data_IF_180778643390
#
_entry.id   IF_180778643390
#
_cell.length_a   1.000
_cell.length_b   1.000
_cell.length_c   1.000
_cell.angle_alpha   90.00
_cell.angle_beta   90.00
_cell.angle_gamma   90.00
#
_symmetry.space_group_name_H-M   'P 1'
#
loop_
_entity.id
_entity.type
_entity.pdbx_description
1 polymer ?
#
# COMPACT_ATOMS: atom_id res chain seq x y z
N UNK A 1 27.65 1.22 1.06
CA UNK A 1 26.44 0.62 0.51
C UNK A 1 26.48 -0.67 1.77
N UNK A 2 25.69 -0.61 2.41
CA UNK A 2 25.31 -1.71 3.67
C UNK A 2 24.06 -2.45 2.78
N UNK A 3 23.88 -3.40 3.03
CA UNK A 3 22.78 -5.07 2.84
C UNK A 3 21.65 -4.19 3.29
N UNK A 4 20.49 -3.85 2.78
CA UNK A 4 19.70 -4.00 3.04
C UNK A 4 18.53 -5.13 3.31
N UNK A 5 19.09 -5.47 4.52
CA UNK A 5 17.94 -6.97 5.11
C UNK A 5 16.79 -6.71 5.10
N UNK A 6 16.20 -7.41 3.91
CA UNK A 6 14.93 -7.82 3.47
C UNK A 6 14.80 -8.93 4.49
N UNK A 7 13.72 -9.17 5.51
CA UNK A 7 13.08 -10.05 6.28
C UNK A 7 14.24 -11.27 5.95
N UNK A 8 14.76 -11.15 7.58
CA UNK A 8 16.20 -12.81 7.62
C UNK A 8 15.89 -13.64 7.20
N UNK A 9 16.35 -14.45 5.92
CA UNK A 9 15.97 -15.41 5.74
C UNK A 9 15.70 -16.70 6.98
N UNK A 10 16.35 -16.05 8.19
CA UNK A 10 16.32 -17.52 9.43
C UNK A 10 15.07 -17.51 10.31
N UNK A 11 13.98 -16.19 9.89
CA UNK A 11 12.73 -16.08 10.36
C UNK A 11 11.88 -17.98 10.39
N UNK A 12 11.50 -18.32 11.36
CA UNK A 12 10.79 -19.79 11.38
C UNK A 12 9.61 -20.01 10.70
N UNK A 13 9.19 -20.85 10.32
CA UNK A 13 8.26 -20.44 8.83
C UNK A 13 7.91 -19.71 7.62
N UNK A 14 9.64 -18.99 7.46
CA UNK A 14 9.73 -18.03 6.33
C UNK A 14 9.35 -19.43 5.19
N UNK A 15 8.73 -19.19 3.99
CA UNK A 15 8.31 -19.22 2.67
C UNK A 15 9.67 -18.87 1.58
N UNK A 16 9.67 -19.38 0.45
CA UNK A 16 10.33 -18.58 -0.25
C UNK A 16 9.15 -19.34 -1.73
N UNK A 17 8.86 -18.55 -2.93
CA UNK A 17 8.19 -18.34 -3.77
C UNK A 17 8.93 -17.29 -5.19
N UNK A 18 8.79 -18.43 -6.65
CA UNK A 18 8.65 -17.31 -7.75
C UNK A 18 7.96 -16.44 -7.87
N UNK A 19 8.05 -14.97 -8.50
CA UNK A 19 7.06 -14.36 -8.60
C UNK A 19 6.21 -14.65 -9.59
N UNK A 20 4.69 -13.88 -9.49
CA UNK A 20 4.06 -15.06 -10.42
C UNK A 20 4.09 -14.78 -12.03
N UNK A 21 4.70 -13.79 -12.39
CA UNK A 21 5.16 -13.02 -13.65
C UNK A 21 5.79 -14.54 -14.11
N UNK A 22 6.44 -15.17 -13.57
CA UNK A 22 7.35 -16.21 -13.99
C UNK A 22 6.68 -17.80 -13.89
N UNK A 23 7.10 -18.69 -14.49
CA UNK A 23 6.64 -20.05 -14.72
C UNK A 23 7.90 -20.96 -14.98
N UNK A 24 7.84 -22.00 -14.43
CA UNK A 24 9.45 -22.95 -14.38
C UNK A 24 10.02 -23.01 -16.32
N UNK A 25 11.06 -23.21 -16.62
CA UNK A 25 11.33 -23.79 -18.12
C UNK A 25 12.56 -24.45 -18.15
N UNK A 26 12.73 -25.46 -18.90
CA UNK A 26 13.99 -26.66 -19.32
C UNK A 26 15.55 -25.28 -18.82
N UNK A 27 15.47 -24.18 -19.70
CA UNK A 27 16.32 -23.30 -19.81
C UNK A 27 16.95 -22.15 -18.91
N UNK A 28 15.23 -21.89 -17.94
CA UNK A 28 15.73 -20.93 -17.04
C UNK A 28 14.25 -20.92 -16.21
N UNK A 29 13.44 -19.52 -16.99
CA UNK A 29 12.06 -19.04 -16.53
C UNK A 29 11.33 -18.28 -17.29
N UNK A 30 10.00 -18.96 -17.62
CA UNK A 30 9.18 -18.31 -18.37
C UNK A 30 8.49 -16.80 -18.15
N UNK A 31 8.72 -15.68 -18.81
CA UNK A 31 7.62 -14.77 -18.21
C UNK A 31 6.01 -14.79 -18.91
N UNK A 32 5.74 -13.86 -18.00
CA UNK A 32 4.25 -13.94 -18.59
C UNK A 32 3.71 -13.78 -19.48
N UNK A 33 4.82 -12.80 -20.80
CA UNK A 33 4.77 -12.86 -22.12
C UNK A 33 5.94 -13.80 -22.83
N UNK A 34 5.81 -14.56 -22.34
CA UNK A 34 6.11 -15.76 -23.01
C UNK A 34 7.63 -15.64 -23.18
N UNK A 35 8.58 -15.06 -22.82
CA UNK A 35 9.94 -14.76 -23.28
C UNK A 35 10.79 -15.75 -21.82
N UNK A 36 11.94 -16.43 -22.72
CA UNK A 36 12.88 -17.42 -21.86
C UNK A 36 13.93 -16.50 -21.30
N UNK A 37 13.96 -16.16 -20.11
CA UNK A 37 15.00 -15.57 -19.30
C UNK A 37 15.66 -16.50 -18.81
N UNK A 38 17.11 -16.88 -19.75
CA UNK A 38 17.73 -17.98 -19.28
C UNK A 38 18.67 -17.89 -18.05
N UNK A 39 18.65 -19.08 -17.43
CA UNK A 39 19.66 -19.06 -15.79
C UNK A 39 20.46 -20.44 -16.12
N UNK A 40 21.54 -19.82 -15.44
CA UNK A 40 22.41 -21.62 -15.77
C UNK A 40 21.64 -22.74 -14.76
N UNK A 41 22.06 -23.86 -15.38
CA UNK A 41 21.02 -25.41 -14.78
C UNK A 41 20.90 -25.27 -13.18
N UNK A 42 22.07 -24.87 -12.23
CA UNK A 42 21.77 -24.96 -11.12
C UNK A 42 20.62 -24.17 -10.72
N UNK A 43 20.95 -22.67 -11.29
CA UNK A 43 19.66 -21.98 -10.63
C UNK A 43 18.03 -22.32 -11.61
N UNK A 44 17.79 -22.80 -12.39
CA UNK A 44 17.06 -23.20 -13.44
C UNK A 44 16.12 -24.26 -12.55
N UNK A 45 16.92 -25.28 -11.86
CA UNK A 45 16.46 -26.72 -11.16
C UNK A 45 15.90 -25.84 -9.90
N UNK A 46 16.56 -25.07 -9.51
CA UNK A 46 16.33 -23.95 -8.06
C UNK A 46 15.19 -23.34 -8.25
N UNK A 47 15.17 -22.57 -9.26
CA UNK A 47 13.90 -21.80 -9.47
C UNK A 47 12.67 -23.15 -9.65
N UNK A 48 12.83 -23.96 -10.22
CA UNK A 48 11.79 -24.57 -10.58
C UNK A 48 11.15 -25.39 -9.18
N UNK A 49 11.48 -25.42 -8.02
CA UNK A 49 11.35 -26.08 -6.73
C UNK A 49 10.54 -25.00 -6.38
N UNK A 50 10.47 -23.05 -6.19
CA UNK A 50 9.87 -22.41 -6.12
C UNK A 50 8.87 -22.03 -7.04
N UNK A 51 8.27 -22.67 -8.12
CA UNK A 51 7.38 -22.72 -8.79
C UNK A 51 5.99 -22.94 -7.74
N UNK A 52 6.30 -23.83 -6.32
CA UNK A 52 5.04 -23.43 -5.66
C UNK A 52 5.65 -22.55 -4.30
N UNK A 53 5.14 -22.28 -2.96
CA UNK A 53 5.34 -21.95 -1.91
C UNK A 53 6.12 -22.79 -1.55
N UNK A 54 7.73 -22.76 -0.90
CA UNK A 54 8.10 -23.60 -0.36
C UNK A 54 8.84 -23.45 0.80
N UNK A 55 9.10 -23.91 2.09
CA UNK A 55 9.66 -23.69 3.58
C UNK A 55 11.24 -23.42 3.35
N UNK A 56 12.18 -22.41 3.66
CA UNK A 56 12.96 -22.33 3.46
C UNK A 56 14.17 -24.07 4.46
N UNK A 57 13.36 -23.99 5.33
CA UNK A 57 13.83 -25.17 5.78
C UNK A 57 13.57 -26.65 4.80
N UNK A 58 12.59 -26.45 4.23
CA UNK A 58 12.44 -27.81 2.82
C UNK A 58 13.34 -27.54 1.75
N UNK A 59 13.90 -26.25 1.23
CA UNK A 59 15.47 -26.44 0.54
C UNK A 59 16.20 -26.84 0.76
N UNK A 60 17.25 -27.70 -0.19
CA UNK A 60 18.23 -28.26 0.21
C UNK A 60 18.87 -28.27 0.90
N UNK A 61 19.56 -28.57 2.53
CA UNK A 61 20.26 -28.51 2.96
C UNK A 61 21.63 -28.85 2.51
N UNK A 62 22.38 -27.97 1.66
CA UNK A 62 23.78 -28.62 1.45
C UNK A 62 24.00 -26.80 0.79
N UNK A 63 25.83 -26.89 0.55
CA UNK A 63 26.60 -25.75 1.00
C UNK A 63 25.82 -24.16 1.12
N UNK A 64 26.87 -23.74 0.84
CA UNK A 64 26.96 -22.16 0.72
C UNK A 64 26.14 -21.41 -0.59
N UNK A 65 25.95 -21.88 -1.84
CA UNK A 65 25.08 -22.16 -3.07
C UNK A 65 23.86 -21.93 -2.57
N UNK A 66 23.08 -22.74 -2.23
CA UNK A 66 21.85 -22.24 -1.79
C UNK A 66 21.17 -21.53 -1.60
N UNK A 67 21.75 -21.04 -0.60
CA UNK A 67 21.17 -19.57 0.10
C UNK A 67 21.31 -18.15 -0.79
N UNK A 68 22.35 -18.46 -1.35
CA UNK A 68 23.51 -17.07 -2.78
C UNK A 68 21.96 -17.46 -3.75
N UNK A 69 21.96 -18.83 -4.31
CA UNK A 69 21.11 -19.03 -5.60
C UNK A 69 19.78 -18.32 -5.14
N UNK A 70 19.10 -18.39 -4.24
CA UNK A 70 18.04 -18.10 -3.42
C UNK A 70 18.01 -16.15 -3.22
N UNK A 71 18.95 -15.83 -2.96
CA UNK A 71 19.15 -14.45 -2.78
C UNK A 71 20.14 -14.24 -3.96
N UNK A 72 20.52 -14.46 -5.04
CA UNK A 72 20.41 -14.03 -6.66
C UNK A 72 19.39 -13.41 -7.41
N UNK A 73 18.44 -14.90 -7.01
CA UNK A 73 16.60 -14.93 -7.94
C UNK A 73 16.65 -14.01 -7.17
N UNK A 74 16.08 -13.17 -6.00
CA UNK A 74 15.65 -12.61 -4.93
C UNK A 74 15.88 -10.87 -5.69
N UNK A 75 17.63 -11.28 -5.61
CA UNK A 75 17.99 -9.44 -5.99
C UNK A 75 17.73 -9.64 -7.15
N UNK A 76 17.68 -10.48 -8.58
CA UNK A 76 17.20 -10.81 -9.56
C UNK A 76 15.80 -9.93 -9.71
N UNK A 77 15.03 -9.90 -8.96
CA UNK A 77 13.40 -10.12 -9.21
C UNK A 77 12.86 -10.68 -9.65
N UNK A 78 13.07 -12.22 -9.17
CA UNK A 78 12.72 -13.62 -10.17
C UNK A 78 11.62 -14.35 -9.07
N UNK A 79 12.30 -13.86 -7.65
CA UNK A 79 11.55 -14.95 -6.94
C UNK A 79 11.56 -13.77 -5.56
N UNK A 80 10.46 -14.21 -4.83
CA UNK A 80 10.54 -13.42 -3.18
C UNK A 80 11.10 -14.43 -1.65
N UNK A 81 11.17 -13.68 -0.63
CA UNK A 81 10.81 -14.59 0.69
C UNK A 81 10.14 -13.86 1.62
N UNK A 82 8.82 -14.87 1.46
CA UNK A 82 7.53 -14.34 2.46
C UNK A 82 8.06 -14.96 4.14
N UNK A 83 7.56 -13.85 4.79
CA UNK A 83 7.36 -14.42 6.28
C UNK A 83 6.53 -15.08 6.49
N UNK A 84 6.35 -15.59 7.40
CA UNK A 84 5.52 -16.46 8.26
C UNK A 84 4.06 -15.77 8.01
N UNK A 85 2.58 -16.40 7.84
CA UNK A 85 1.57 -15.87 8.11
C UNK A 85 1.62 -15.10 9.26
N UNK A 86 0.31 -13.88 9.22
CA UNK A 86 0.20 -13.16 10.87
C UNK A 86 -0.46 -13.86 10.97
N UNK A 87 -1.04 -14.49 12.41
CA UNK A 87 -2.20 -15.03 13.04
C UNK A 87 -2.88 -13.66 13.30
N UNK A 88 -4.11 -13.63 12.97
CA UNK A 88 -5.33 -12.57 13.47
C UNK A 88 -5.32 -12.60 15.06
N UNK A 89 -5.51 -11.85 15.73
CA UNK A 89 -6.15 -11.62 17.31
C UNK A 89 -7.68 -11.47 17.51
N UNK A 90 -8.08 -12.30 18.12
CA UNK A 90 -10.37 -11.65 18.05
C UNK A 90 -10.05 -10.51 19.18
N UNK A 91 -10.58 -9.97 18.47
CA UNK A 91 -10.60 -8.99 19.52
C UNK A 91 -9.72 -7.19 19.20
N UNK A 92 -9.03 -7.81 18.34
CA UNK A 92 -7.83 -6.58 18.37
C UNK A 92 -8.59 -5.61 17.07
N UNK A 93 -8.24 -4.33 17.33
CA UNK A 93 -8.70 -3.56 16.48
C UNK A 93 -8.18 -3.33 15.09
N UNK A 94 -8.88 -2.43 14.40
CA UNK A 94 -8.92 -3.06 12.93
C UNK A 94 -7.95 -1.43 12.08
N UNK A 95 -7.76 -2.14 11.05
CA UNK A 95 -7.03 -0.75 10.35
C UNK A 95 -8.04 -0.89 8.89
N UNK A 96 -8.28 -0.26 8.31
CA UNK A 96 -9.22 0.06 6.96
C UNK A 96 -8.58 0.92 6.12
N UNK A 97 -7.36 0.79 4.90
CA UNK A 97 -7.06 1.28 4.36
C UNK A 97 -7.97 1.47 2.75
N UNK A 98 -8.27 2.20 2.39
CA UNK A 98 -8.81 2.19 1.06
C UNK A 98 -7.65 3.11 0.34
N UNK A 99 -7.14 2.03 -0.65
CA UNK A 99 -6.62 1.73 -1.73
C UNK A 99 -7.12 1.85 -2.91
N UNK A 100 -7.33 3.45 -3.68
CA UNK A 100 -7.74 3.69 -5.04
C UNK A 100 -7.25 2.35 -6.02
N UNK A 101 -6.35 2.28 -6.28
CA UNK A 101 -5.86 1.41 -6.45
C UNK A 101 -4.55 0.24 -6.77
N UNK A 102 -4.91 -0.84 -6.71
CA UNK A 102 -3.80 -2.33 -6.35
C UNK A 102 -2.81 -1.81 -5.55
N UNK A 103 -2.11 -0.89 -5.94
CA UNK A 103 -0.72 -0.36 -5.25
C UNK A 103 -0.40 0.43 -4.61
N UNK A 104 -1.27 1.16 -4.50
CA UNK A 104 -1.26 2.88 -3.83
C UNK A 104 -1.26 2.02 -2.37
N UNK A 105 -1.81 1.60 -1.35
CA UNK A 105 -1.47 1.45 0.00
C UNK A 105 -0.21 1.15 -0.15
N UNK A 106 0.52 0.24 -0.47
CA UNK A 106 1.90 -0.50 -0.72
C UNK A 106 2.66 0.71 -0.74
N UNK A 107 2.37 1.24 -1.68
CA UNK A 107 3.47 2.53 -2.57
C UNK A 107 3.79 3.74 -1.46
N UNK A 108 2.00 4.13 -0.63
CA UNK A 108 1.92 5.23 0.99
C UNK A 108 2.36 4.59 1.71
N UNK A 109 1.84 3.72 2.25
CA UNK A 109 2.12 3.34 3.60
C UNK A 109 2.73 1.99 3.84
N UNK A 110 3.37 1.19 2.71
CA UNK A 110 3.68 0.13 2.97
C UNK A 110 4.87 -0.05 3.96
N UNK A 111 5.67 0.54 4.32
CA UNK A 111 7.05 1.02 5.85
C UNK A 111 5.86 0.84 6.97
N UNK A 112 5.29 1.73 7.04
CA UNK A 112 4.07 1.56 8.17
C UNK A 112 3.25 0.21 7.98
N UNK A 113 2.51 -0.45 7.11
CA UNK A 113 1.95 -1.31 7.42
C UNK A 113 2.77 -2.82 8.20
N UNK A 114 4.23 -2.79 7.15
CA UNK A 114 5.62 -3.92 7.58
C UNK A 114 5.92 -3.40 9.00
N UNK A 115 6.01 -1.80 9.54
CA UNK A 115 5.94 -1.64 10.94
C UNK A 115 5.09 -2.14 12.03
N UNK A 116 3.94 -2.30 11.76
CA UNK A 116 2.63 -2.86 12.05
C UNK A 116 2.44 -4.13 12.46
N UNK A 117 3.14 -4.61 11.36
CA UNK A 117 2.96 -5.93 11.61
C UNK A 117 3.10 -7.37 12.12
N UNK A 118 2.29 -7.81 13.21
CA UNK A 118 2.06 -8.49 14.15
C UNK A 118 2.08 -8.11 15.38
N UNK A 119 1.09 -6.53 15.22
CA UNK A 119 0.55 -6.11 16.77
C UNK A 119 -0.75 -6.38 17.15
N UNK A 120 -1.11 -7.19 16.71
CA UNK A 120 -2.67 -8.33 15.94
C UNK A 120 -3.67 -7.52 15.69
N UNK A 121 -3.70 -6.06 15.38
CA UNK A 121 -4.85 -5.64 14.85
C UNK A 121 -4.65 -6.24 13.34
N UNK A 122 -6.37 -6.60 12.72
CA UNK A 122 -6.84 -6.63 11.74
C UNK A 122 -6.48 -5.51 10.95
N UNK A 123 -6.30 -5.98 9.48
CA UNK A 123 -5.84 -5.34 8.40
C UNK A 123 -6.27 -5.14 7.40
N UNK A 124 -6.98 -4.53 6.28
CA UNK A 124 -7.52 -4.49 5.29
C UNK A 124 -7.41 -3.67 4.26
N UNK A 125 -6.43 -3.81 3.42
CA UNK A 125 -6.71 -2.89 2.02
C UNK A 125 -7.63 -3.31 1.11
N UNK A 126 -8.61 -2.71 0.88
CA UNK A 126 -9.42 -2.24 0.22
C UNK A 126 -9.27 -1.41 -1.49
N UNK A 127 -9.22 -2.63 -2.21
CA UNK A 127 -8.95 -1.52 -3.45
C UNK A 127 -10.25 -0.85 -3.86
N UNK A 128 -10.51 0.20 -4.33
CA UNK A 128 -11.74 0.65 -5.08
C UNK A 128 -11.73 0.34 -6.15
N UNK A 129 -10.58 0.69 -7.25
CA UNK A 129 -10.81 0.75 -8.67
C UNK A 129 -10.16 -0.16 -8.86
N UNK A 130 -10.69 -1.48 -8.44
CA UNK A 130 -9.59 -2.98 -8.72
C UNK A 130 -9.28 -3.23 -10.16
N UNK A 131 -10.31 -2.93 -10.67
CA UNK A 131 -10.52 -3.04 -12.37
C UNK A 131 -10.08 -2.22 -12.99
N UNK A 132 -8.99 -2.59 -14.07
CA UNK A 132 -8.49 -1.70 -14.27
C UNK A 132 -7.90 -2.59 -15.78
N UNK A 133 -8.25 -1.40 -17.16
CA UNK A 133 -7.48 -2.26 -18.54
C UNK A 133 -6.01 -1.93 -18.52
N UNK A 134 -5.89 -0.44 -17.80
CA UNK A 134 -4.34 -0.05 -18.38
C UNK A 134 -3.22 -0.46 -17.31
N UNK A 135 -2.34 -1.36 -17.96
CA UNK A 135 -1.28 -1.86 -16.95
C UNK A 135 0.36 -1.24 -18.00
N UNK A 136 1.35 -0.66 -17.36
CA UNK A 136 2.25 -0.33 -17.96
C UNK A 136 3.01 -1.06 -18.04
N UNK A 137 3.07 -2.23 -16.94
CA UNK A 137 4.11 -3.25 -16.67
C UNK A 137 4.30 -4.10 -17.80
N UNK A 138 3.87 -4.69 -18.23
CA UNK A 138 3.91 -6.32 -19.03
C UNK A 138 3.24 -6.26 -20.57
N UNK A 139 3.44 -6.73 -21.60
CA UNK A 139 2.94 -7.12 -22.67
C UNK A 139 2.30 -8.58 -22.48
N UNK A 140 1.47 -8.56 -22.18
CA UNK A 140 0.58 -9.35 -21.82
C UNK A 140 -1.17 -9.20 -22.16
N UNK A 141 -1.94 -10.70 -22.49
CA UNK A 141 -3.21 -10.11 -22.40
C UNK A 141 -4.03 -9.53 -21.17
N UNK A 142 -5.17 -8.59 -21.18
CA UNK A 142 -5.35 -8.21 -20.02
C UNK A 142 -6.00 -8.88 -18.83
N UNK A 143 -6.60 -10.15 -19.20
CA UNK A 143 -7.18 -10.91 -18.38
C UNK A 143 -6.08 -11.80 -17.41
N UNK A 144 -4.66 -11.92 -18.17
CA UNK A 144 -3.67 -12.08 -17.49
C UNK A 144 -3.03 -11.27 -16.34
N UNK A 145 -2.85 -9.65 -16.83
CA UNK A 145 -2.34 -8.83 -16.56
C UNK A 145 -3.36 -8.55 -15.12
N UNK A 146 -4.56 -8.90 -15.32
CA UNK A 146 -5.23 -8.28 -14.38
C UNK A 146 -5.16 -9.75 -13.02
N UNK A 147 -5.12 -10.87 -13.58
CA UNK A 147 -4.97 -11.66 -12.76
C UNK A 147 -3.18 -11.78 -11.75
N UNK A 148 -2.54 -11.17 -12.85
CA UNK A 148 -1.44 -10.97 -11.94
C UNK A 148 -0.83 -9.96 -11.27
N UNK A 149 -2.03 -9.00 -11.19
CA UNK A 149 -2.16 -7.56 -10.27
C UNK A 149 -3.27 -8.13 -9.02
N UNK A 150 -3.68 -9.14 -9.18
CA UNK A 150 -4.36 -9.76 -7.72
C UNK A 150 -3.21 -10.91 -7.40
N UNK A 151 -2.68 -11.64 -7.73
CA UNK A 151 -1.26 -12.35 -7.00
C UNK A 151 -0.58 -11.57 -6.43
N UNK A 152 -0.27 -10.52 -7.00
CA UNK A 152 0.87 -9.13 -6.53
C UNK A 152 0.84 -8.85 -5.10
N UNK A 153 -0.35 -8.57 -5.26
CA UNK A 153 -1.18 -7.84 -3.78
C UNK A 153 -1.41 -8.66 -2.81
N UNK A 154 -1.78 -10.00 -3.00
CA UNK A 154 -1.79 -11.08 -2.49
C UNK A 154 -0.53 -11.24 -1.83
N UNK A 155 0.24 -11.48 -2.43
CA UNK A 155 1.87 -11.25 -2.34
C UNK A 155 2.29 -10.03 -0.95
N UNK A 156 1.92 -8.98 -1.36
CA UNK A 156 1.98 -7.50 -0.83
C UNK A 156 1.28 -7.77 0.63
N UNK A 157 0.40 -8.09 0.40
CA UNK A 157 -0.73 -8.51 2.14
C UNK A 157 0.20 -9.52 2.70
N UNK A 158 0.85 -10.23 2.25
CA UNK A 158 1.47 -11.66 3.06
C UNK A 158 2.88 -10.82 3.43
N UNK A 159 3.70 -10.21 2.76
CA UNK A 159 4.83 -9.18 3.70
C UNK A 159 4.29 -8.18 4.35
N UNK A 160 3.41 -7.53 4.44
CA UNK A 160 2.68 -6.15 4.78
C UNK A 160 1.85 -6.39 5.97
N UNK A 161 1.23 -8.05 5.94
CA UNK A 161 0.31 -8.27 7.24
C UNK A 161 -0.98 -7.43 6.68
N UNK A 162 -1.38 -7.26 5.40
CA UNK A 162 -2.90 -7.26 5.47
C UNK A 162 -3.83 -8.54 4.73
N UNK A 163 -4.86 -7.92 4.79
CA UNK A 163 -5.93 -9.24 3.90
C UNK A 163 -6.17 -8.30 2.84
N UNK A 164 -6.01 -8.57 1.49
CA UNK A 164 -6.51 -7.69 0.23
C UNK A 164 -8.07 -7.71 0.30
N UNK A 165 -9.28 -6.59 -0.26
CA UNK A 165 -10.63 -6.49 -0.58
C UNK A 165 -10.87 -5.77 -1.53
N UNK A 166 -11.56 -6.24 -2.89
CA UNK A 166 -11.30 -5.50 -4.05
C UNK A 166 -13.13 -5.68 -4.08
N UNK A 167 -13.45 -3.91 -4.78
CA UNK A 167 -14.71 -3.37 -4.75
C UNK A 167 -15.02 -3.90 -6.55
N UNK A 168 -13.87 -4.30 -7.54
CA UNK A 168 -14.34 -4.20 -8.80
C UNK A 168 -14.22 -3.00 -9.61
N UNK A 169 -14.54 -1.52 -9.28
CA UNK A 169 -14.89 -0.60 -9.62
C UNK A 169 -13.68 -0.72 -11.17
N UNK A 170 -14.12 -0.20 -11.90
CA UNK A 170 -13.57 0.13 -12.84
C UNK A 170 -12.68 1.20 -13.12
N UNK A 171 -11.34 1.76 -13.05
CA UNK A 171 -10.63 2.72 -13.59
C UNK A 171 -11.11 4.12 -13.86
N UNK A 172 -10.79 5.10 -13.06
CA UNK A 172 -11.46 6.17 -14.19
C UNK A 172 -11.16 6.74 -16.03
N UNK A 173 -10.24 5.56 -16.53
CA UNK A 173 -9.49 5.60 -17.81
C UNK A 173 -11.10 5.16 -18.13
N UNK A 174 -11.13 3.77 -17.60
CA UNK A 174 -12.34 3.19 -18.44
C UNK A 174 -13.64 3.37 -18.47
N UNK A 175 -14.43 3.81 -16.80
CA UNK A 175 -15.52 4.44 -16.45
C UNK A 175 -15.39 5.63 -17.27
N UNK A 176 -15.03 6.56 -17.36
CA UNK A 176 -15.05 7.60 -18.18
C UNK A 176 -14.60 7.51 -19.79
N UNK A 177 -13.99 6.99 -20.54
CA UNK A 177 -13.13 6.87 -21.04
C UNK A 177 -12.07 8.14 -21.12
N UNK A 178 -11.72 8.50 -20.58
CA UNK A 178 -10.52 9.09 -20.59
C UNK A 178 -9.28 8.60 -20.99
N UNK A 179 -8.56 9.33 -21.81
CA UNK A 179 -6.85 9.58 -21.52
C UNK A 179 -6.64 9.37 -20.40
N UNK A 180 -5.05 8.33 -20.24
CA UNK A 180 -4.26 8.45 -18.63
C UNK A 180 -3.85 10.12 -18.69
N UNK A 181 -3.82 10.81 -19.36
CA UNK A 181 -2.90 11.99 -19.42
C UNK A 181 -4.59 13.16 -18.50
N UNK A 182 -5.81 12.89 -18.89
CA UNK A 182 -6.80 13.46 -18.43
C UNK A 182 -7.12 12.80 -16.91
N UNK A 183 -6.83 11.97 -16.61
CA UNK A 183 -7.27 11.74 -15.27
C UNK A 183 -6.27 11.62 -14.17
N UNK A 184 -5.10 12.78 -14.45
CA UNK A 184 -4.38 14.00 -13.54
C UNK A 184 -4.79 15.38 -13.68
N UNK A 185 -4.27 15.82 -12.50
CA UNK A 185 -4.23 17.19 -12.67
C UNK A 185 -5.92 17.94 -12.10
N UNK A 186 -6.63 17.07 -11.54
CA UNK A 186 -7.84 17.20 -11.53
C UNK A 186 -7.56 18.37 -10.09
N UNK A 187 -8.61 19.50 -9.71
CA UNK A 187 -8.40 19.71 -8.66
C UNK A 187 -10.28 19.32 -7.45
N UNK A 188 -10.18 19.33 -6.38
CA UNK A 188 -11.05 19.24 -5.51
C UNK A 188 -12.44 20.38 -5.96
N UNK A 189 -12.18 21.45 -6.34
CA UNK A 189 -12.90 22.08 -6.83
C UNK A 189 -13.65 21.77 -8.52
N UNK A 190 -12.97 21.44 -9.20
CA UNK A 190 -13.50 20.63 -10.58
C UNK A 190 -14.20 19.67 -10.65
N UNK A 191 -13.32 18.87 -9.74
CA UNK A 191 -14.31 17.56 -9.28
C UNK A 191 -16.32 18.23 -8.48
N UNK A 192 -16.03 18.61 -7.90
CA UNK A 192 -17.04 19.09 -7.22
C UNK A 192 -18.04 19.89 -8.00
N UNK A 193 -17.46 20.78 -8.67
CA UNK A 193 -18.38 21.21 -9.49
C UNK A 193 -19.33 20.15 -11.03
N UNK A 194 -18.54 19.12 -11.06
CA UNK A 194 -19.51 18.17 -12.03
C UNK A 194 -20.52 17.10 -11.32
N UNK A 195 -21.44 17.34 -11.75
CA UNK A 195 -22.55 16.60 -11.40
C UNK A 195 -22.53 14.89 -11.22
N UNK A 196 -21.68 14.61 -12.23
CA UNK A 196 -21.66 12.93 -12.15
C UNK A 196 -21.02 12.34 -10.92
N UNK A 197 -19.40 13.45 -10.85
CA UNK A 197 -18.26 13.05 -9.63
C UNK A 197 -19.23 13.07 -8.58
N UNK A 198 -19.88 14.08 -8.34
CA UNK A 198 -20.77 14.32 -6.99
C UNK A 198 -21.57 13.03 -6.91
N UNK A 199 -22.18 12.25 -7.53
CA UNK A 199 -22.98 10.92 -7.75
C UNK A 199 -21.97 10.29 -7.21
N UNK A 200 -21.19 10.04 -8.01
CA UNK A 200 -20.01 8.58 -7.28
C UNK A 200 -19.60 8.88 -6.18
N UNK A 201 -19.05 10.30 -5.79
CA UNK A 201 -18.62 10.73 -4.25
C UNK A 201 -19.67 10.08 -3.29
N UNK A 202 -20.98 10.24 -3.56
CA UNK A 202 -22.17 9.85 -2.94
C UNK A 202 -22.28 8.53 -2.62
N UNK A 203 -22.01 7.85 -3.68
CA UNK A 203 -22.12 6.70 -3.95
C UNK A 203 -20.66 5.88 -3.41
N UNK A 204 -19.75 5.69 -3.14
CA UNK A 204 -18.55 5.72 -2.73
C UNK A 204 -18.78 6.11 -0.93
N UNK A 205 -19.36 7.36 -0.60
CA UNK A 205 -19.36 7.38 0.63
C UNK A 205 -20.61 6.59 1.35
N UNK A 206 -21.15 5.55 0.74
CA UNK A 206 -22.48 5.14 1.17
C UNK A 206 -21.78 3.60 1.24
N UNK A 207 -21.09 3.04 0.35
CA UNK A 207 -20.15 1.87 0.34
C UNK A 207 -18.94 1.80 1.79
N UNK A 208 -18.02 2.75 1.62
CA UNK A 208 -17.00 3.29 2.96
C UNK A 208 -18.01 3.19 4.20
N UNK A 209 -19.16 3.69 4.42
CA UNK A 209 -19.52 3.70 5.53
C UNK A 209 -20.26 2.25 5.96
N UNK A 210 -20.67 1.37 4.85
CA UNK A 210 -21.09 -0.34 5.11
C UNK A 210 -20.22 -0.51 5.61
N UNK A 211 -18.74 -0.18 4.76
CA UNK A 211 -17.83 -0.85 4.88
C UNK A 211 -17.27 -0.61 6.58
N UNK A 212 -17.04 0.25 6.83
CA UNK A 212 -16.86 0.58 8.43
C UNK A 212 -17.84 0.42 9.29
N UNK A 213 -18.65 0.28 9.07
CA UNK A 213 -20.20 0.45 10.48
C UNK A 213 -20.21 -0.85 10.91
N UNK A 214 -19.78 -2.35 10.12
CA UNK A 214 -19.51 -3.58 11.28
C UNK A 214 -18.63 -3.18 12.24
N UNK A 215 -17.20 -2.99 11.68
CA UNK A 215 -15.90 -3.07 12.25
C UNK A 215 -15.98 -2.07 13.63
N UNK A 216 -16.70 -1.17 13.42
CA UNK A 216 -16.76 0.24 14.42
C UNK A 216 -17.74 -0.32 15.57
N UNK A 217 -18.46 -1.26 15.53
CA UNK A 217 -19.63 -1.80 16.04
C UNK A 217 -19.51 -2.55 17.38
N UNK A 218 -17.80 -3.28 16.58
CA UNK A 218 -17.41 -4.40 17.19
C UNK A 218 -15.85 -3.82 17.99
N UNK A 219 -15.61 -2.77 17.87
CA UNK A 219 -13.98 -2.62 18.05
C UNK A 219 -13.37 -1.22 17.79
N UNK A 220 -12.21 -0.67 17.63
CA UNK A 220 -11.47 0.12 17.64
C UNK A 220 -11.16 0.11 15.87
N UNK A 221 -11.60 0.88 15.32
CA UNK A 221 -11.34 1.00 13.52
C UNK A 221 -10.55 2.61 13.64
N UNK A 222 -9.53 2.27 12.82
CA UNK A 222 -8.69 3.21 12.12
C UNK A 222 -8.70 3.49 10.68
N UNK A 223 -9.50 4.50 10.21
CA UNK A 223 -9.33 4.33 8.50
C UNK A 223 -8.27 5.34 7.82
N UNK A 224 -7.66 4.36 6.62
CA UNK A 224 -6.60 5.39 6.02
C UNK A 224 -7.06 5.58 4.57
N UNK A 225 -7.33 6.95 3.93
CA UNK A 225 -7.65 6.98 2.90
C UNK A 225 -6.75 7.71 2.26
N UNK A 226 -6.63 8.47 0.87
CA UNK A 226 -5.66 8.89 0.13
C UNK A 226 -5.94 10.43 0.01
N UNK A 227 -4.91 11.18 0.26
CA UNK A 227 -4.85 12.64 0.04
C UNK A 227 -5.31 13.30 -1.26
N UNK A 228 -5.09 12.41 -2.35
CA UNK A 228 -5.29 13.03 -3.51
C UNK A 228 -4.33 13.58 -4.04
N UNK A 229 -3.25 14.12 -3.67
CA UNK A 229 -2.13 14.65 -4.19
C UNK A 229 -1.62 13.64 -5.32
N UNK A 230 -1.25 14.96 -6.65
CA UNK A 230 -1.45 14.43 -8.06
C UNK A 230 -2.44 14.69 -8.84
N UNK A 231 -3.76 14.97 -8.12
CA UNK A 231 -4.74 15.19 -8.49
C UNK A 231 -5.31 14.16 -9.69
N UNK A 232 -5.07 12.89 -9.22
CA UNK A 232 -5.55 11.76 -10.03
C UNK A 232 -7.05 11.44 -9.25
N UNK A 233 -7.76 11.54 -10.34
CA UNK A 233 -9.52 11.87 -10.48
C UNK A 233 -9.76 10.44 -9.34
N UNK A 234 -9.80 9.05 -9.50
CA UNK A 234 -10.04 7.83 -8.84
C UNK A 234 -9.70 8.40 -7.05
N UNK A 235 -8.46 8.84 -6.68
CA UNK A 235 -8.23 9.15 -5.70
C UNK A 235 -8.88 10.53 -4.75
N UNK A 236 -9.35 11.62 -5.55
CA UNK A 236 -9.95 12.33 -5.49
C UNK A 236 -11.27 12.15 -4.89
N UNK A 237 -11.99 10.90 -5.97
CA UNK A 237 -13.15 10.81 -5.36
C UNK A 237 -13.24 9.69 -3.99
N UNK A 238 -12.41 8.89 -3.94
CA UNK A 238 -12.20 8.31 -2.43
C UNK A 238 -11.91 9.17 -1.48
N UNK A 239 -10.98 10.60 -1.20
CA UNK A 239 -10.65 11.85 -0.24
C UNK A 239 -11.79 12.39 -0.42
N UNK A 240 -12.30 12.53 -1.60
CA UNK A 240 -14.09 13.79 -0.93
C UNK A 240 -14.96 12.61 -0.64
N UNK A 241 -15.40 11.13 -0.66
CA UNK A 241 -16.21 10.73 -0.08
C UNK A 241 -15.95 10.70 1.35
N UNK A 242 -14.76 10.45 1.64
CA UNK A 242 -14.84 10.52 2.77
C UNK A 242 -14.84 11.48 3.94
N UNK A 243 -14.14 12.71 3.41
CA UNK A 243 -14.19 14.22 3.20
C UNK A 243 -15.98 14.52 4.24
N UNK A 244 -16.78 14.23 3.05
CA UNK A 244 -18.02 14.27 2.73
C UNK A 244 -18.30 13.94 4.15
N UNK A 245 -18.00 12.07 4.89
CA UNK A 245 -18.57 11.36 5.84
C UNK A 245 -18.00 11.84 7.08
N UNK A 246 -16.57 12.75 7.30
CA UNK A 246 -16.65 13.27 8.42
C UNK A 246 -17.23 14.86 8.47
N UNK A 247 -17.64 15.39 7.24
CA UNK A 247 -18.14 16.89 7.39
C UNK A 247 -19.61 16.53 8.10
N UNK A 248 -20.11 15.78 7.84
CA UNK A 248 -21.82 14.96 8.07
C UNK A 248 -21.70 13.92 9.44
N UNK A 249 -20.08 14.12 10.43
CA UNK A 249 -19.96 13.38 11.51
C UNK A 249 -20.53 11.63 11.49
N UNK A 250 -20.20 11.23 10.47
CA UNK A 250 -20.36 9.61 9.93
C UNK A 250 -19.35 9.15 10.44
N UNK A 251 -18.42 9.70 10.31
CA UNK A 251 -16.93 9.37 10.66
C UNK A 251 -15.95 10.23 11.33
N UNK A 252 -15.56 9.86 12.60
CA UNK A 252 -14.71 10.09 13.79
C UNK A 252 -12.87 10.60 12.88
N UNK A 253 -12.68 11.97 13.22
CA UNK A 253 -11.45 12.86 12.14
C UNK A 253 -10.78 11.74 13.65
N UNK A 254 -10.38 11.62 14.72
CA UNK A 254 -9.31 11.25 15.28
C UNK A 254 -8.78 9.82 14.97
N UNK A 255 -10.21 9.05 14.18
CA UNK A 255 -9.53 7.65 13.71
C UNK A 255 -9.43 8.05 12.13
N UNK A 256 -9.23 8.63 11.66
CA UNK A 256 -9.78 9.15 9.91
C UNK A 256 -7.98 9.65 10.07
N UNK A 257 -7.42 9.21 9.16
CA UNK A 257 -6.02 9.46 8.41
C UNK A 257 -6.03 9.81 6.61
N UNK A 258 -5.28 10.69 6.41
CA UNK A 258 -5.23 10.88 4.66
C UNK A 258 -3.58 10.28 4.67
N UNK A 259 -3.49 9.74 3.56
CA UNK A 259 -2.43 9.10 3.67
C UNK A 259 -1.47 10.00 2.38
N UNK A 260 0.05 10.54 2.05
CA UNK A 260 0.67 10.97 0.73
C UNK A 260 0.34 10.14 0.20
N UNK A 261 0.02 10.76 -1.23
CA UNK A 261 0.09 9.83 -2.45
C UNK A 261 1.22 9.43 -3.08
N UNK A 262 1.74 8.14 -2.93
CA UNK A 262 2.86 8.04 -3.64
C UNK A 262 2.72 6.92 -5.20
N UNK A 263 3.57 7.33 -6.25
CA UNK A 263 4.84 8.19 -6.28
C UNK A 263 4.57 9.73 -6.97
N UNK A 264 2.98 10.37 -6.30
CA UNK A 264 2.92 11.45 -6.88
C UNK A 264 3.51 12.74 -6.08
N UNK A 265 3.43 12.61 -5.38
CA UNK A 265 4.17 13.72 -4.38
C UNK A 265 5.49 13.50 -4.34
N UNK A 266 6.02 12.42 -4.35
CA UNK A 266 7.87 12.29 -4.90
C UNK A 266 8.23 12.79 -6.33
N UNK A 267 7.29 12.47 -6.94
CA UNK A 267 7.26 13.57 -8.60
C UNK A 267 7.20 15.16 -8.22
N UNK A 268 6.73 15.76 -7.47
CA UNK A 268 6.10 16.90 -7.46
C UNK A 268 5.02 17.35 -8.48
N UNK A 269 3.98 16.24 -8.43
CA UNK A 269 2.90 16.30 -9.35
C UNK A 269 2.10 17.21 -8.80
N UNK A 270 1.56 18.33 -9.64
CA UNK A 270 0.73 19.13 -9.16
C UNK A 270 -0.39 18.31 -8.95
N UNK A 271 -1.28 18.93 -8.09
CA UNK A 271 -2.49 18.45 -7.35
C UNK A 271 -3.01 19.49 -6.06
N UNK A 272 -4.05 19.22 -5.26
CA UNK A 272 -4.19 19.18 -4.28
C UNK A 272 -3.09 19.39 -2.83
N UNK A 273 -2.98 19.90 -2.07
CA UNK A 273 -1.83 19.58 -1.39
C UNK A 273 -2.92 19.43 -0.18
N UNK A 274 -2.45 18.88 1.03
CA UNK A 274 -2.91 18.32 2.46
C UNK A 274 -4.55 18.57 2.38
N UNK A 275 -5.49 18.31 2.93
CA UNK A 275 -6.82 18.29 2.87
C UNK A 275 -6.67 19.81 4.02
N UNK A 276 -7.70 20.30 3.85
CA UNK A 276 -7.89 21.74 4.74
C UNK A 276 -7.77 21.37 6.03
N UNK A 277 -7.41 21.53 7.48
CA UNK A 277 -7.62 21.18 8.37
C UNK A 277 -6.66 20.57 9.36
N UNK A 278 -5.77 19.85 8.52
CA UNK A 278 -5.21 18.37 8.59
C UNK A 278 -3.66 18.55 9.01
N UNK A 279 -3.61 18.69 10.25
CA UNK A 279 -1.50 18.59 10.24
C UNK A 279 -1.17 17.36 9.97
N UNK A 280 0.47 17.73 9.30
CA UNK A 280 1.24 16.79 8.63
C UNK A 280 1.66 15.76 9.89
N UNK A 281 1.77 14.80 9.69
CA UNK A 281 2.97 14.07 10.73
C UNK A 281 2.96 13.08 9.81
N UNK A 282 5.04 12.63 10.53
CA UNK A 282 5.72 11.63 9.63
C UNK A 282 6.22 10.30 10.67
N UNK A 283 5.67 9.54 9.70
CA UNK A 283 5.87 8.04 10.45
C UNK A 283 7.13 7.52 9.76
N UNK A 284 7.73 7.90 11.16
CA UNK A 284 9.41 7.12 11.19
C UNK A 284 9.14 5.41 10.38
N UNK A 285 10.39 5.42 9.45
CA UNK A 285 10.56 4.01 8.85
C UNK A 285 11.39 3.14 9.63
N UNK A 286 11.74 2.41 10.28
CA UNK A 286 13.08 1.67 11.00
C UNK A 286 13.73 0.82 9.62
N UNK A 287 14.78 0.46 9.60
CA UNK A 287 15.14 -0.10 7.89
C UNK A 287 14.77 -1.31 8.01
N UNK A 288 14.26 -2.23 8.73
CA UNK A 288 13.46 -3.48 8.20
C UNK A 288 12.13 -2.90 7.70
N UNK A 289 11.21 -2.16 7.91
CA UNK A 289 10.46 -1.89 7.17
C UNK A 289 9.78 -0.77 6.50
N UNK A 290 11.45 -0.28 5.73
CA UNK A 290 11.59 0.38 4.48
C UNK A 290 12.14 -0.68 3.59
N UNK A 291 13.09 -1.70 4.10
CA UNK A 291 13.27 -3.24 3.60
C UNK A 291 12.03 -3.43 3.28
N UNK A 292 11.32 -4.32 3.68
CA UNK A 292 9.81 -4.75 3.38
C UNK A 292 9.03 -3.92 2.54
N UNK A 293 8.95 -2.49 2.96
CA UNK A 293 7.98 -1.27 1.97
C UNK A 293 8.82 -1.60 0.63
N UNK A 294 10.44 -1.95 0.17
CA UNK A 294 10.91 -1.92 -0.89
C UNK A 294 10.97 -3.16 -1.74
N UNK A 295 10.83 -4.10 -0.91
CA UNK A 295 10.77 -5.80 -1.39
C UNK A 295 9.37 -5.65 -2.28
N UNK A 296 8.18 -5.54 -1.22
CA UNK A 296 6.51 -5.14 -1.73
C UNK A 296 6.67 -4.36 -3.21
N UNK A 297 7.17 -3.49 -2.93
CA UNK A 297 7.25 -2.50 -4.56
C UNK A 297 7.65 -3.30 -5.79
N UNK A 298 8.83 -4.18 -5.60
CA UNK A 298 9.33 -4.80 -6.74
C UNK A 298 8.13 -5.74 -6.71
N UNK A 299 7.64 -6.63 -6.07
CA UNK A 299 6.08 -7.69 -6.43
C UNK A 299 5.43 -7.04 -7.31
N UNK A 300 4.98 -5.63 -7.46
CA UNK A 300 4.22 -4.72 -8.39
C UNK A 300 4.59 -4.71 -9.77
N UNK A 301 5.22 -5.61 -10.56
CA UNK A 301 5.57 -5.54 -11.98
C UNK A 301 4.44 -5.07 -12.89
N UNK A 302 3.83 -5.29 -12.49
CA UNK A 302 2.54 -4.96 -13.74
C UNK A 302 2.18 -3.53 -13.43
N UNK A 303 2.66 -3.13 -12.16
CA UNK A 303 2.32 -1.38 -12.20
C UNK A 303 3.59 -0.25 -12.43
N UNK A 304 4.78 -0.91 -11.77
CA UNK A 304 6.02 -0.25 -11.02
C UNK A 304 7.08 -0.54 -11.92
N UNK A 305 7.94 0.55 -12.38
CA UNK A 305 9.31 0.18 -12.74
C UNK A 305 10.66 0.56 -11.65
N UNK A 306 11.74 0.19 -11.83
CA UNK A 306 12.86 0.41 -10.86
C UNK A 306 13.09 1.96 -10.15
N UNK A 307 12.79 2.74 -11.67
CA UNK A 307 13.05 4.35 -11.26
C UNK A 307 11.66 4.81 -10.58
N UNK A 308 10.25 4.37 -10.09
CA UNK A 308 9.31 4.76 -9.22
C UNK A 308 10.19 4.26 -8.17
N UNK A 309 9.85 2.89 -7.77
CA UNK A 309 10.45 2.76 -6.56
C UNK A 309 11.74 3.08 -6.02
N UNK A 310 12.88 3.85 -6.72
CA UNK A 310 13.90 4.72 -6.33
C UNK A 310 13.69 5.77 -5.94
N UNK A 311 12.71 6.34 -6.76
CA UNK A 311 11.75 7.23 -6.48
C UNK A 311 11.26 7.74 -4.96
N UNK A 312 10.55 6.76 -4.80
CA UNK A 312 9.55 6.51 -3.85
C UNK A 312 11.07 6.49 -2.14
N UNK A 313 12.00 5.80 -2.19
CA UNK A 313 13.21 5.13 -1.61
C UNK A 313 13.70 6.56 -1.50
N UNK A 314 13.83 7.63 -2.56
CA UNK A 314 14.38 9.11 -2.24
C UNK A 314 13.86 9.98 -1.52
N UNK A 315 12.56 10.01 -1.88
CA UNK A 315 11.27 10.95 -1.11
C UNK A 315 11.10 10.33 0.51
N UNK A 316 11.17 9.25 0.66
CA UNK A 316 11.08 8.64 2.58
C UNK A 316 12.15 9.13 3.27
N UNK A 317 13.88 8.89 2.13
CA UNK A 317 14.79 9.89 3.19
C UNK A 317 14.55 11.27 2.87
N UNK A 318 14.28 11.65 2.17
CA UNK A 318 14.48 13.15 2.03
C UNK A 318 13.68 13.85 2.79
N UNK A 319 12.36 13.48 3.33
CA UNK A 319 11.37 13.69 3.85
C UNK A 319 11.58 13.73 5.47
N UNK A 320 12.52 12.54 6.32
CA UNK A 320 13.08 12.16 7.21
C UNK A 320 14.01 13.29 7.70
N UNK A 321 14.98 13.54 6.53
CA UNK A 321 15.69 14.08 7.06
C UNK A 321 17.25 13.11 7.83
N UNK A 322 17.53 13.95 8.44
CA UNK A 322 18.40 13.39 9.03
C UNK A 322 17.95 11.98 10.25
N UNK A 323 16.94 11.49 10.41
CA UNK A 323 15.89 11.29 11.25
C UNK A 323 15.39 9.59 10.44
N UNK A 324 16.35 9.34 9.29
CA UNK A 324 16.47 8.08 8.16
C UNK A 324 15.44 8.02 7.31
N UNK A 325 14.41 7.46 7.42
CA UNK A 325 13.49 7.68 6.43
C UNK A 325 11.89 7.47 7.08
N UNK A 326 10.50 7.95 6.32
CA UNK A 326 9.16 8.49 6.45
C UNK A 326 8.45 8.23 5.70
N UNK A 327 7.02 7.56 6.17
CA UNK A 327 5.67 8.17 5.27
C UNK A 327 5.24 9.36 6.12
N UNK A 328 4.29 10.08 5.30
CA UNK A 328 3.80 11.21 5.45
C UNK A 328 2.16 10.66 5.54
N UNK A 329 2.04 11.41 6.79
CA UNK A 329 0.66 11.10 7.06
C UNK A 329 -0.30 12.40 7.42
N UNK A 330 -1.68 12.45 7.48
CA UNK A 330 -2.61 13.95 7.67
C UNK A 330 -3.63 13.47 8.50
N UNK A 331 -3.71 14.01 9.70
CA UNK A 331 -4.40 13.70 10.42
C UNK A 331 -5.28 15.49 10.85
N UNK A 332 -6.68 14.87 11.47
CA UNK A 332 -7.73 16.43 11.25
C UNK A 332 -6.52 16.71 12.90
N UNK A 333 -6.85 18.27 12.70
CA UNK A 333 -6.88 19.16 13.81
C UNK A 333 -7.95 19.69 14.54
N UNK A 334 -8.32 18.35 15.16
CA UNK A 334 -9.30 19.00 16.14
C UNK A 334 -9.80 20.35 16.01
N UNK A 335 -10.75 21.00 15.46
CA UNK A 335 -11.62 22.17 15.79
C UNK A 335 -11.78 22.16 17.35
N UNK A 336 -10.54 23.15 18.06
CA UNK A 336 -10.42 23.36 19.36
C UNK A 336 -11.52 23.29 20.50
N UNK A 337 -12.65 22.57 20.58
CA UNK A 337 -13.69 22.53 21.33
C UNK A 337 -12.99 21.94 22.88
N UNK A 338 -12.31 21.09 22.81
CA UNK A 338 -10.64 20.55 23.91
C UNK A 338 -10.13 21.73 24.35
N UNK A 339 -9.63 22.41 23.52
CA UNK A 339 -8.32 23.48 24.58
C UNK A 339 -9.11 24.34 25.37
N UNK A 340 -9.89 25.16 25.23
CA UNK A 340 -11.02 26.02 26.41
C UNK A 340 -11.38 25.21 27.32
N UNK A 341 -11.05 23.84 27.56
CA UNK A 341 -11.70 22.63 29.19
C UNK A 341 -10.54 22.67 29.99
N UNK A 342 -9.46 22.59 29.41
CA UNK A 342 -8.14 22.51 30.26
C UNK A 342 -7.22 24.01 30.67
N UNK A 343 -7.88 25.47 29.96
CA UNK A 343 -7.41 26.61 30.58
C UNK A 343 -8.19 26.95 31.86
N UNK A 344 -9.84 26.74 32.07
CA UNK A 344 -10.68 26.99 33.49
C UNK A 344 -10.21 25.99 34.34
N UNK A 345 -9.25 25.49 34.46
CA UNK A 345 -8.93 24.43 35.21
C UNK A 345 -7.30 25.00 35.88
N UNK A 346 -7.14 25.85 34.94
CA UNK A 346 -5.88 26.89 35.72
C UNK A 346 -5.92 28.08 36.55
N UNK A 347 -7.19 28.32 35.59
CA UNK A 347 -8.02 29.88 36.40
C UNK A 347 -8.72 29.48 37.87
N UNK A 348 -9.03 28.62 38.71
CA UNK A 348 -9.63 28.56 39.69
C UNK A 348 -8.57 28.07 41.07
N UNK A 349 -7.21 27.39 40.58
CA UNK A 349 -6.37 27.80 41.54
C UNK A 349 -6.09 28.52 42.65
N UNK A 350 -6.65 29.94 42.62
CA UNK A 350 -5.90 30.60 43.34
C UNK A 350 -6.54 32.34 44.01
N UNK A 351 -7.58 31.36 44.90
CA UNK A 351 -7.95 32.33 45.87
C UNK A 351 -8.56 31.68 46.96
N UNK A 352 -7.55 30.91 48.07
CA UNK A 352 -7.74 32.27 49.64
C UNK A 352 -8.35 31.12 50.42
N UNK A 353 -8.29 31.03 51.55
CA UNK A 353 -7.19 32.11 51.97
C UNK A 353 -5.85 32.04 53.40
#
# INVERSE_FOLDING_TARGET
MTRTDAASPNAPGATALLLPHFSPAPEGVQTAGGRIVRLDPEMAAFAAKLAVETPLDALPATPAGAERTLTDLVRSGLAIVLPPPVAAHPGAGVDLILSPHVDDAALSLGGTLARHRGDGRRRFVCNIFSDQAYQSGLRAPASVLAALARAEDELAGRVLGYERRDWGLAGAQDRHRLPLARTLGWTEASVRAEARFRREIAGLAGRILALVAPEQATGDVRLFAPSGIGGHLDHLLVRLAVVDLLSDGALAPETTQFYEDLPYAAANMPGPDAPAGFAQALRALPPPALAAKLSVLRIFQTRLRAPQIALCRRHAVRIAGENGAAERVFRHCGTGRHAATMDRNAALGSMAP
#
